data_IF_211339292686
#
_entry.id   IF_211339292686
#
_cell.length_a   1.000
_cell.length_b   1.000
_cell.length_c   1.000
_cell.angle_alpha   90.00
_cell.angle_beta   90.00
_cell.angle_gamma   90.00
#
_symmetry.space_group_name_H-M   'P 1'
#
loop_
_entity.id
_entity.type
_entity.pdbx_description
1 polymer ?
#
# COMPACT_ATOMS: atom_id res chain seq x y z
N UNK A 1 9.60 9.54 16.54
CA UNK A 1 10.71 10.34 16.02
C UNK A 1 9.19 11.19 14.71
N UNK A 2 9.20 11.98 14.30
CA UNK A 2 8.96 12.86 14.01
C UNK A 2 9.15 12.55 12.08
N UNK A 3 8.19 11.94 11.59
CA UNK A 3 8.16 11.65 10.07
C UNK A 3 7.94 12.87 8.94
N UNK A 4 8.11 13.32 8.19
CA UNK A 4 7.65 14.31 6.93
C UNK A 4 6.24 13.43 6.55
N UNK A 5 5.25 14.25 6.69
CA UNK A 5 3.99 13.84 5.73
C UNK A 5 4.28 13.35 4.28
N UNK A 6 5.59 14.16 3.50
CA UNK A 6 5.80 13.98 2.13
C UNK A 6 6.95 12.75 2.64
N UNK A 7 7.21 11.68 1.44
CA UNK A 7 8.23 10.74 1.82
C UNK A 7 9.41 11.15 1.13
N UNK A 8 10.23 10.73 1.89
CA UNK A 8 11.51 11.68 1.44
C UNK A 8 12.61 10.01 1.92
N UNK A 9 12.29 9.14 1.46
CA UNK A 9 12.66 7.98 1.66
C UNK A 9 13.29 7.52 0.35
N UNK A 10 14.93 7.07 0.13
CA UNK A 10 15.20 7.19 -1.33
C UNK A 10 14.47 6.13 -1.67
N UNK A 11 14.71 6.20 -3.57
CA UNK A 11 14.68 5.24 -4.06
C UNK A 11 15.34 3.77 -3.97
N UNK A 12 15.16 2.88 -4.61
CA UNK A 12 16.38 1.91 -4.49
C UNK A 12 17.04 2.35 -5.43
N UNK A 13 18.51 2.35 -5.60
CA UNK A 13 20.03 3.08 -6.68
C UNK A 13 19.93 1.94 -7.59
N UNK A 14 19.68 0.45 -7.45
CA UNK A 14 19.84 -0.46 -8.50
C UNK A 14 18.44 -1.07 -8.08
N UNK A 15 17.30 -1.11 -9.24
CA UNK A 15 16.46 -2.65 -9.35
C UNK A 15 15.87 -2.75 -10.62
N UNK A 16 15.79 -3.71 -11.11
CA UNK A 16 14.96 -4.24 -12.28
C UNK A 16 13.78 -4.07 -12.81
N UNK A 17 13.17 -3.71 -11.33
CA UNK A 17 11.75 -3.14 -11.52
C UNK A 17 11.33 -1.46 -11.10
N UNK A 18 12.55 -1.12 -11.15
CA UNK A 18 12.19 0.57 -10.94
C UNK A 18 13.49 1.28 -11.66
N UNK A 19 12.58 1.97 -12.74
CA UNK A 19 13.46 2.68 -13.90
C UNK A 19 13.69 4.47 -13.57
N UNK A 20 12.93 4.80 -12.30
CA UNK A 20 12.30 6.11 -11.84
C UNK A 20 13.74 6.89 -11.96
N UNK A 21 14.74 6.29 -11.47
CA UNK A 21 15.55 6.64 -10.96
C UNK A 21 16.51 7.25 -11.77
N UNK A 22 16.94 6.62 -13.32
CA UNK A 22 17.28 7.04 -14.24
C UNK A 22 16.96 8.37 -14.87
N UNK A 23 15.65 8.84 -14.42
CA UNK A 23 14.72 10.09 -15.31
C UNK A 23 15.03 11.12 -13.97
N UNK A 24 15.87 10.78 -13.24
CA UNK A 24 15.86 12.13 -12.23
C UNK A 24 15.77 12.33 -10.84
N UNK A 25 14.27 11.03 -10.67
CA UNK A 25 13.79 10.69 -9.53
C UNK A 25 14.34 10.16 -8.38
N UNK A 26 13.94 11.08 -7.25
CA UNK A 26 15.37 10.54 -6.13
C UNK A 26 14.62 9.86 -4.86
N UNK A 27 13.41 10.56 -4.41
CA UNK A 27 12.50 9.90 -3.46
C UNK A 27 11.38 9.09 -3.64
N UNK A 28 10.73 8.73 -2.95
CA UNK A 28 9.01 8.28 -3.38
C UNK A 28 8.10 9.35 -3.65
N UNK A 29 8.36 10.26 -2.43
CA UNK A 29 7.34 11.63 -2.60
C UNK A 29 7.56 12.17 -4.31
N UNK A 30 8.54 12.24 -4.72
CA UNK A 30 9.00 12.27 -6.26
C UNK A 30 8.46 11.89 -6.80
N UNK A 31 7.58 10.48 -6.83
CA UNK A 31 6.35 9.79 -7.78
C UNK A 31 5.27 10.16 -7.85
N UNK A 32 5.09 11.49 -7.26
CA UNK A 32 3.75 12.33 -7.05
C UNK A 32 4.04 13.50 -7.29
N UNK A 33 2.90 14.01 -8.05
CA UNK A 33 2.95 15.47 -8.42
C UNK A 33 2.63 16.52 -7.10
N UNK A 34 2.35 17.13 -7.11
CA UNK A 34 1.91 18.30 -5.78
C UNK A 34 0.77 18.06 -5.51
N UNK A 35 -0.45 18.09 -6.82
CA UNK A 35 -1.46 17.37 -6.31
C UNK A 35 -1.69 16.16 -5.99
N UNK A 36 -1.23 15.31 -6.06
CA UNK A 36 -1.67 13.80 -5.95
C UNK A 36 -0.89 13.60 -4.51
N UNK A 37 0.21 14.56 -3.63
CA UNK A 37 0.89 14.68 -2.60
C UNK A 37 -0.16 15.60 -1.81
N UNK A 38 -0.70 16.51 -2.18
CA UNK A 38 -1.74 17.26 -1.06
C UNK A 38 -2.65 16.23 -0.88
N UNK A 39 -3.45 15.24 -1.80
CA UNK A 39 -4.60 14.36 -1.22
C UNK A 39 -4.08 13.64 -0.59
N UNK A 40 -2.88 13.00 -0.49
CA UNK A 40 -2.45 12.14 -0.26
C UNK A 40 -1.96 11.92 1.54
N UNK A 41 -1.36 13.53 1.56
CA UNK A 41 -1.24 13.80 2.92
C UNK A 41 -2.17 14.09 3.54
N UNK A 42 -3.38 14.51 2.97
CA UNK A 42 -4.29 14.77 3.39
C UNK A 42 -5.15 13.42 4.08
N UNK A 43 -5.20 12.43 3.58
CA UNK A 43 -5.89 11.52 3.67
C UNK A 43 -4.70 10.34 4.65
N UNK A 44 -3.73 10.95 4.96
CA UNK A 44 -2.90 10.46 5.63
C UNK A 44 -3.35 11.15 7.35
N UNK A 45 -3.60 12.39 7.07
CA UNK A 45 -3.87 13.34 8.37
C UNK A 45 -5.43 13.09 9.09
N UNK A 46 -6.13 12.45 7.95
CA UNK A 46 -7.67 12.13 8.39
C UNK A 46 -7.93 10.57 9.06
N UNK A 47 -6.35 10.08 8.22
CA UNK A 47 -6.86 8.93 9.08
C UNK A 47 -6.07 8.73 10.84
N UNK A 48 -5.31 9.69 10.95
CA UNK A 48 -4.63 9.97 12.08
C UNK A 48 -5.59 10.19 13.41
N UNK A 49 -6.45 11.30 12.50
CA UNK A 49 -7.33 12.10 13.09
C UNK A 49 -8.44 10.90 13.40
N UNK A 50 -8.68 10.06 12.52
CA UNK A 50 -10.20 9.23 12.83
C UNK A 50 -9.34 8.25 13.89
N UNK A 51 -8.28 8.03 13.77
CA UNK A 51 -7.97 7.27 15.01
C UNK A 51 -8.28 7.44 16.50
N UNK A 52 -7.60 8.58 16.98
CA UNK A 52 -7.83 9.34 17.77
C UNK A 52 -9.23 9.57 18.23
N UNK A 53 -9.75 10.18 17.11
CA UNK A 53 -11.44 10.65 17.33
C UNK A 53 -11.84 9.20 17.72
N UNK A 54 -11.77 7.96 17.06
CA UNK A 54 -12.23 6.72 17.54
C UNK A 54 -11.84 6.26 19.11
N UNK A 55 -10.61 6.73 19.38
CA UNK A 55 -10.34 6.38 21.10
C UNK A 55 -10.52 7.45 22.03
N UNK A 56 -10.96 8.74 21.81
CA UNK A 56 -12.06 9.84 22.13
C UNK A 56 -13.71 8.70 23.01
N UNK A 57 -13.80 8.07 21.81
CA UNK A 57 -15.36 7.88 21.87
C UNK A 57 -15.31 6.65 22.68
N UNK A 58 -14.47 6.04 23.44
CA UNK A 58 -14.00 5.31 23.63
C UNK A 58 -14.01 3.36 23.27
N UNK A 59 -13.55 3.69 21.71
CA UNK A 59 -12.94 2.70 21.56
C UNK A 59 -11.71 1.66 21.96
N UNK A 60 -11.48 0.62 21.82
CA UNK A 60 -10.27 0.48 22.66
C UNK A 60 -8.98 1.24 21.55
N UNK A 61 -7.78 0.43 21.94
CA UNK A 61 -6.46 0.71 21.19
C UNK A 61 -6.21 -0.25 20.41
N UNK A 62 -6.98 -1.34 20.09
CA UNK A 62 -6.81 -2.93 19.56
C UNK A 62 -7.48 -2.52 18.25
N UNK A 63 -9.20 -2.14 19.00
CA UNK A 63 -10.12 -1.48 17.77
C UNK A 63 -10.23 -0.61 16.76
N UNK A 64 -9.13 0.59 17.60
CA UNK A 64 -8.57 1.53 16.61
C UNK A 64 -7.77 1.29 15.68
N UNK A 65 -6.46 0.61 16.21
CA UNK A 65 -5.71 0.40 15.21
C UNK A 65 -5.93 -0.33 14.10
N UNK A 66 -7.08 -1.60 14.41
CA UNK A 66 -7.24 -2.34 13.32
C UNK A 66 -8.07 -1.44 12.26
N UNK A 67 -8.80 -0.92 13.03
CA UNK A 67 -9.82 0.01 11.81
C UNK A 67 -9.09 1.34 10.91
N UNK A 68 -8.29 1.57 11.47
CA UNK A 68 -6.59 2.57 10.93
C UNK A 68 -6.10 1.92 9.88
N UNK A 69 -5.87 0.57 9.94
CA UNK A 69 -4.50 -0.31 9.44
C UNK A 69 -5.75 -0.27 8.22
N UNK A 70 -7.20 -0.70 8.47
CA UNK A 70 -7.94 -0.78 7.16
C UNK A 70 -7.91 0.34 6.20
N UNK A 71 -8.32 1.21 6.51
CA UNK A 71 -8.00 2.96 6.12
C UNK A 71 -6.73 2.78 5.45
N UNK A 72 -5.41 2.37 6.13
CA UNK A 72 -4.37 2.56 5.71
C UNK A 72 -4.13 1.83 4.42
N UNK A 73 -4.58 0.61 4.40
CA UNK A 73 -4.45 -0.23 3.16
C UNK A 73 -5.19 0.61 1.99
N UNK A 74 -6.04 1.14 2.05
CA UNK A 74 -7.36 1.78 0.98
C UNK A 74 -6.24 2.76 0.70
N UNK A 75 -5.41 3.52 1.52
CA UNK A 75 -4.56 4.92 1.40
C UNK A 75 -3.70 4.42 0.65
N UNK A 76 -2.97 3.49 1.00
CA UNK A 76 -1.84 2.33 0.25
C UNK A 76 -2.03 1.86 -1.25
N UNK A 77 -3.37 1.14 -1.59
CA UNK A 77 -4.16 1.13 -2.84
C UNK A 77 -4.60 2.43 -3.38
N UNK A 78 -4.71 3.41 -3.32
CA UNK A 78 -4.89 4.86 -3.74
C UNK A 78 -3.44 5.39 -4.19
N UNK A 79 -2.33 5.37 -3.40
CA UNK A 79 -1.28 5.83 -4.02
C UNK A 79 -0.91 5.07 -5.37
N UNK A 80 -0.91 3.77 -5.23
CA UNK A 80 -0.45 3.66 -6.96
C UNK A 80 -1.44 4.11 -7.70
N UNK A 81 -2.42 4.50 -7.65
CA UNK A 81 -3.22 5.38 -9.02
C UNK A 81 -2.98 6.85 -8.96
N UNK A 82 -2.64 7.55 -7.72
CA UNK A 82 -2.13 8.51 -7.53
C UNK A 82 -1.05 8.81 -7.57
N UNK A 83 -0.23 8.87 -9.01
CA UNK A 83 1.54 8.94 -9.13
C UNK A 83 1.67 9.26 -10.63
N UNK A 84 2.54 9.66 -10.81
CA UNK A 84 3.23 10.01 -12.05
C UNK A 84 4.13 8.50 -12.88
N UNK A 85 3.63 7.34 -12.27
CA UNK A 85 3.97 6.10 -12.80
C UNK A 85 2.53 5.16 -13.03
N UNK A 86 1.61 5.98 -12.96
CA UNK A 86 0.22 5.77 -12.94
C UNK A 86 -0.70 5.55 -14.86
N UNK A 87 -0.85 4.94 -15.39
CA UNK A 87 -1.09 4.82 -16.43
C UNK A 87 -2.54 4.95 -17.17
N UNK A 88 -3.20 5.43 -18.15
CA UNK A 88 -4.84 5.36 -18.99
C UNK A 88 -4.78 3.79 -19.58
N UNK A 89 -5.79 3.14 -19.11
CA UNK A 89 -5.87 1.61 -19.49
C UNK A 89 -7.15 2.15 -20.68
N UNK A 90 -6.78 2.35 -22.18
CA UNK A 90 -7.60 2.70 -23.39
C UNK A 90 -8.93 1.97 -23.33
N UNK A 91 -8.79 0.50 -22.68
CA UNK A 91 -9.92 -0.35 -23.30
C UNK A 91 -10.79 -0.84 -21.68
N UNK A 92 -10.58 -0.20 -20.95
CA UNK A 92 -11.18 -0.18 -19.31
C UNK A 92 -11.83 1.22 -19.03
N UNK A 93 -11.49 2.12 -20.08
CA UNK A 93 -11.12 3.45 -19.63
C UNK A 93 -11.32 3.72 -17.92
N UNK A 94 -10.06 3.40 -18.03
CA UNK A 94 -9.56 3.61 -16.24
C UNK A 94 -7.99 3.71 -15.84
N UNK A 95 -7.80 4.48 -15.15
CA UNK A 95 -6.06 4.52 -14.69
C UNK A 95 -5.95 2.72 -13.77
N UNK A 96 -4.70 2.68 -13.90
CA UNK A 96 -4.01 1.25 -13.69
C UNK A 96 -3.10 1.76 -12.76
N UNK A 97 -2.88 1.04 -11.90
CA UNK A 97 -1.35 1.13 -10.37
C UNK A 97 -0.10 1.13 -11.18
N UNK A 98 0.20 2.03 -10.65
CA UNK A 98 1.81 2.01 -11.14
C UNK A 98 2.62 1.08 -11.32
N UNK A 99 2.34 -0.34 -10.85
CA UNK A 99 2.93 -1.49 -10.22
C UNK A 99 2.06 -2.46 -11.34
N UNK A 100 1.09 -2.39 -12.30
CA UNK A 100 0.61 -2.96 -12.68
C UNK A 100 1.55 -4.20 -14.03
N UNK A 101 2.58 -3.39 -14.23
CA UNK A 101 3.42 -4.57 -14.97
C UNK A 101 4.64 -5.29 -14.02
N UNK A 102 4.50 -5.31 -13.38
CA UNK A 102 5.21 -5.75 -11.83
C UNK A 102 6.69 -4.91 -11.92
N UNK A 103 6.68 -3.84 -12.20
CA UNK A 103 7.55 -2.71 -12.38
C UNK A 103 6.66 -1.14 -12.57
N UNK A 104 7.51 -0.12 -12.11
CA UNK A 104 7.75 1.46 -11.80
C UNK A 104 8.02 1.06 -13.50
N UNK A 105 7.47 2.10 -14.52
CA UNK A 105 7.31 2.23 -15.22
C UNK A 105 7.46 4.15 -15.56
N UNK A 106 8.15 4.65 -15.93
CA UNK A 106 8.46 6.17 -15.84
C UNK A 106 7.37 6.63 -17.29
N UNK A 107 6.73 7.10 -17.20
CA UNK A 107 6.04 7.89 -18.48
C UNK A 107 5.51 9.00 -18.67
N UNK A 108 6.17 9.43 -19.45
CA UNK A 108 5.47 11.31 -20.12
C UNK A 108 4.47 11.65 -20.17
N UNK A 109 3.27 11.02 -19.89
CA UNK A 109 2.15 10.99 -20.35
C UNK A 109 0.96 10.05 -18.66
N UNK A 110 0.93 10.66 -17.65
CA UNK A 110 0.49 9.48 -17.00
C UNK A 110 -0.96 9.97 -16.81
N UNK A 111 -2.21 8.78 -16.09
CA UNK A 111 -3.26 9.34 -15.74
C UNK A 111 -3.46 9.75 -14.54
N UNK A 112 -4.17 11.21 -14.36
CA UNK A 112 -4.84 11.78 -13.02
C UNK A 112 -6.26 11.35 -12.32
N UNK A 113 -6.25 10.87 -11.19
CA UNK A 113 -7.59 10.51 -10.73
C UNK A 113 -7.82 11.71 -9.51
N UNK A 114 -9.09 11.96 -10.17
CA UNK A 114 -9.86 12.79 -8.70
C UNK A 114 -10.10 11.66 -7.77
N UNK A 115 -9.20 12.03 -6.65
CA UNK A 115 -9.30 10.63 -5.33
C UNK A 115 -10.87 10.85 -4.86
N UNK A 116 -11.71 11.56 -5.10
CA UNK A 116 -12.92 12.09 -4.30
C UNK A 116 -14.16 11.69 -5.46
N UNK A 117 -13.65 11.60 -6.50
CA UNK A 117 -14.63 10.60 -7.59
C UNK A 117 -15.13 9.25 -6.97
N UNK A 118 -16.42 8.93 -7.46
CA UNK A 118 -16.69 7.56 -7.31
C UNK A 118 -15.79 6.72 -8.33
N UNK A 119 -14.78 6.94 -9.04
CA UNK A 119 -14.60 6.29 -10.05
C UNK A 119 -13.30 5.68 -9.69
N UNK A 120 -12.33 4.75 -10.73
CA UNK A 120 -11.77 3.87 -10.17
C UNK A 120 -10.35 4.47 -9.55
N UNK A 121 -9.87 4.18 -8.26
CA UNK A 121 -8.88 4.82 -8.13
C UNK A 121 -9.09 5.81 -6.88
N UNK A 122 -10.23 5.71 -6.90
CA UNK A 122 -10.61 6.74 -5.74
C UNK A 122 -10.96 6.59 -4.64
N UNK A 123 -10.75 7.54 -3.43
CA UNK A 123 -11.32 6.87 -2.07
C UNK A 123 -12.34 5.99 -2.11
N UNK A 124 -13.25 6.46 -2.53
CA UNK A 124 -14.77 5.38 -1.95
C UNK A 124 -14.22 4.00 -2.98
N UNK A 125 -13.77 4.00 -4.42
CA UNK A 125 -13.74 2.44 -5.04
C UNK A 125 -12.53 1.92 -4.08
N UNK A 126 -11.87 2.59 -3.33
CA UNK A 126 -10.77 1.77 -2.45
C UNK A 126 -11.60 0.83 -1.75
N UNK A 127 -12.53 1.79 -0.85
CA UNK A 127 -13.15 0.98 0.06
C UNK A 127 -14.53 0.14 -0.08
N UNK A 128 -15.13 -0.13 -1.23
CA UNK A 128 -15.86 -1.06 -1.95
C UNK A 128 -15.15 -1.71 -2.09
N UNK A 129 -14.12 -1.90 -2.34
CA UNK A 129 -13.22 -3.47 -2.37
C UNK A 129 -12.88 -3.78 -1.28
N UNK A 130 -12.58 -3.21 -0.21
CA UNK A 130 -11.86 -3.73 1.47
C UNK A 130 -12.89 -4.27 2.24
N UNK A 131 -14.50 -3.70 1.86
CA UNK A 131 -14.93 -4.16 2.92
C UNK A 131 -15.60 -5.56 2.28
N UNK A 132 -15.73 -5.55 1.86
CA UNK A 132 -16.66 -7.42 1.23
C UNK A 132 -15.27 -8.11 1.27
N UNK A 133 -13.97 -8.11 1.13
CA UNK A 133 -12.58 -8.63 1.06
C UNK A 133 -12.91 -9.11 2.89
N UNK A 134 -12.89 -8.04 4.14
CA UNK A 134 -13.03 -8.32 5.24
C UNK A 134 -13.92 -9.10 6.08
N UNK A 135 -15.54 -8.51 4.83
CA UNK A 135 -16.40 -9.59 5.31
C UNK A 135 -16.63 -11.12 5.40
N UNK A 136 -15.78 -11.39 3.64
CA UNK A 136 -14.98 -13.09 3.33
C UNK A 136 -14.18 -13.41 4.15
N UNK A 137 -13.11 -12.28 5.29
CA UNK A 137 -12.24 -13.09 5.94
C UNK A 137 -12.95 -13.59 7.14
N UNK A 138 -13.43 -12.09 7.84
CA UNK A 138 -14.58 -12.75 9.03
C UNK A 138 -14.97 -13.86 8.96
N UNK A 139 -15.94 -14.42 7.74
CA UNK A 139 -16.61 -15.20 7.64
C UNK A 139 -15.98 -16.71 7.61
N UNK A 140 -14.80 -16.76 6.93
CA UNK A 140 -13.60 -17.82 6.86
C UNK A 140 -13.09 -18.24 8.32
N UNK A 141 -12.52 -16.82 9.03
CA UNK A 141 -11.71 -17.24 9.85
C UNK A 141 -12.54 -17.81 11.52
N UNK A 142 -12.12 -19.26 11.22
CA UNK A 142 -12.98 -19.97 12.59
C UNK A 142 -12.07 -19.77 14.23
N UNK A 143 -10.88 -19.76 14.16
CA UNK A 143 -9.80 -19.54 15.31
C UNK A 143 -8.82 -17.80 14.81
N UNK A 144 -8.48 -17.28 16.00
CA UNK A 144 -7.53 -16.27 15.38
C UNK A 144 -5.93 -16.60 14.60
N UNK A 145 -5.27 -16.20 13.67
CA UNK A 145 -4.31 -16.59 13.08
C UNK A 145 -2.95 -15.97 13.72
N UNK A 146 -2.17 -16.70 13.93
CA UNK A 146 -0.53 -16.05 14.31
C UNK A 146 0.32 -15.74 13.01
N UNK A 147 0.25 -14.38 12.84
CA UNK A 147 1.23 -13.98 11.88
C UNK A 147 2.35 -13.88 12.29
N UNK A 148 3.96 -14.54 12.07
CA UNK A 148 4.94 -14.13 12.70
C UNK A 148 6.34 -13.55 11.22
N UNK A 149 7.02 -12.93 11.70
CA UNK A 149 7.99 -12.62 10.41
C UNK A 149 9.32 -13.44 10.82
N UNK A 150 9.84 -13.95 9.76
CA UNK A 150 11.05 -14.93 10.24
C UNK A 150 11.33 -15.65 8.54
N UNK A 151 12.86 -15.81 8.78
CA UNK A 151 13.04 -16.69 7.76
C UNK A 151 12.61 -17.96 7.28
N UNK A 152 12.10 -18.22 6.41
CA UNK A 152 11.79 -19.34 5.88
C UNK A 152 12.58 -21.00 5.94
N UNK A 153 13.75 -20.49 5.95
CA UNK A 153 15.37 -21.46 6.08
C UNK A 153 15.39 -21.39 7.61
N UNK A 154 14.92 -20.87 8.13
CA UNK A 154 15.25 -21.00 9.91
C UNK A 154 13.80 -20.70 10.52
N UNK A 155 12.88 -21.64 10.68
CA UNK A 155 11.41 -21.37 11.20
C UNK A 155 11.49 -21.72 12.93
N UNK A 156 11.17 -19.67 13.43
CA UNK A 156 11.17 -20.50 14.91
C UNK A 156 10.19 -21.56 15.65
N UNK A 157 10.45 -22.75 15.35
CA UNK A 157 9.35 -23.61 15.68
C UNK A 157 9.88 -24.97 16.08
N UNK A 158 9.55 -25.77 16.96
CA UNK A 158 10.04 -27.26 17.37
C UNK A 158 10.38 -27.65 16.02
N UNK A 159 10.53 -29.04 15.94
CA UNK A 159 10.32 -30.10 15.18
C UNK A 159 9.55 -30.67 15.25
N UNK A 160 8.56 -31.31 14.09
CA UNK A 160 7.58 -31.99 13.98
C UNK A 160 6.23 -30.84 14.90
N UNK A 161 6.51 -29.96 14.60
CA UNK A 161 5.68 -28.80 14.89
C UNK A 161 4.08 -28.38 14.37
N UNK A 162 4.39 -28.55 13.09
CA UNK A 162 3.19 -28.01 11.72
C UNK A 162 2.87 -30.16 11.53
N UNK A 163 1.53 -29.92 11.26
CA UNK A 163 1.08 -31.43 10.17
C UNK A 163 0.88 -31.39 8.98
N UNK A 164 1.30 -29.54 8.43
CA UNK A 164 1.14 -29.37 7.05
C UNK A 164 1.99 -28.30 7.25
N UNK A 165 2.77 -28.15 5.84
CA UNK A 165 3.79 -26.67 5.29
C UNK A 165 2.90 -26.63 3.90
N UNK A 166 2.38 -25.44 3.59
CA UNK A 166 2.46 -24.79 2.45
C UNK A 166 3.27 -23.48 1.97
N UNK A 167 3.73 -23.86 0.94
CA UNK A 167 4.69 -22.34 0.11
C UNK A 167 4.54 -21.79 -1.00
N UNK A 168 4.27 -20.68 -0.74
CA UNK A 168 4.14 -20.18 -2.16
C UNK A 168 5.68 -18.87 -2.08
N UNK A 169 6.73 -19.71 -2.91
CA UNK A 169 7.96 -19.28 -2.55
C UNK A 169 7.93 -18.00 -4.18
N UNK A 170 8.74 -16.40 -4.02
CA UNK A 170 8.64 -15.76 -5.03
C UNK A 170 9.43 -16.73 -5.86
N UNK A 171 9.40 -16.39 -7.54
CA UNK A 171 10.41 -16.50 -8.71
C UNK A 171 11.52 -15.85 -8.80
N UNK A 172 12.65 -16.96 -8.71
CA UNK A 172 13.86 -16.52 -8.55
C UNK A 172 13.72 -15.08 -9.47
N UNK A 173 13.72 -14.01 -9.00
CA UNK A 173 14.87 -12.93 -9.80
C UNK A 173 13.85 -12.32 -10.64
N UNK A 174 12.40 -12.66 -10.69
CA UNK A 174 11.55 -12.53 -11.94
C UNK A 174 11.15 -10.79 -11.24
N UNK A 175 10.56 -10.95 -10.44
CA UNK A 175 9.95 -9.41 -9.54
C UNK A 175 10.97 -8.70 -8.67
N UNK A 176 11.03 -7.72 -8.65
CA UNK A 176 11.14 -7.00 -7.22
C UNK A 176 10.65 -6.76 -6.53
N UNK A 177 9.77 -7.70 -5.93
CA UNK A 177 8.86 -7.64 -4.51
C UNK A 177 9.19 -6.07 -3.51
N UNK A 178 10.32 -6.16 -3.12
CA UNK A 178 10.25 -5.32 -2.27
C UNK A 178 11.04 -3.67 -2.56
N UNK A 179 10.64 -3.35 -3.69
CA UNK A 179 10.88 -2.50 -4.90
C UNK A 179 9.75 -1.53 -5.01
N UNK A 180 8.61 -2.55 -5.40
CA UNK A 180 7.80 -2.28 -5.68
C UNK A 180 6.58 -2.37 -3.99
N UNK A 181 6.52 -3.05 -3.15
CA UNK A 181 5.95 -2.85 -1.95
C UNK A 181 6.54 -1.62 -1.33
N UNK A 182 7.65 -1.02 -1.28
CA UNK A 182 8.19 0.26 -0.49
C UNK A 182 7.20 1.37 -1.51
N UNK A 183 6.81 1.72 -2.34
CA UNK A 183 5.76 2.70 -3.34
C UNK A 183 4.57 3.08 -2.00
N UNK A 184 4.59 1.54 -1.65
CA UNK A 184 2.73 1.21 -0.52
C UNK A 184 3.33 1.17 0.84
N UNK A 185 4.71 1.37 1.29
CA UNK A 185 4.69 1.20 2.54
C UNK A 185 4.93 2.39 2.87
N UNK A 186 5.52 3.34 2.10
CA UNK A 186 5.93 4.66 2.56
C UNK A 186 4.79 5.60 3.28
N UNK A 187 3.63 5.24 2.36
CA UNK A 187 2.34 5.77 2.57
C UNK A 187 1.57 4.71 4.12
N UNK A 188 1.54 3.89 4.05
CA UNK A 188 1.21 2.63 4.95
C UNK A 188 1.89 3.09 6.27
N UNK A 189 3.09 3.25 6.57
CA UNK A 189 3.84 3.79 7.55
C UNK A 189 3.58 5.08 8.22
N UNK A 190 3.32 6.47 7.51
CA UNK A 190 2.69 7.21 7.82
C UNK A 190 1.29 7.77 8.28
N UNK A 191 0.92 6.91 7.71
CA UNK A 191 -0.70 6.00 8.08
C UNK A 191 -0.83 5.68 9.72
N UNK A 192 0.05 5.42 9.95
CA UNK A 192 0.07 4.47 11.17
C UNK A 192 1.28 5.06 12.24
N UNK A 193 1.83 6.22 12.18
CA UNK A 193 2.59 6.53 13.01
C UNK A 193 2.58 8.19 12.90
#
# INVERSE_FOLDING_TARGET
PFFPLVPDEPLPEKSRGNNLGRYGVRTWGEVHNARQLLALTTFVCAINDAYREMLALGATEEMGAAIALYLAFALSRMSLRSSEASRWHNRRDKAEAATAGHKLPMLWDYAEINPLSGGSGSWESTHRWALPSLEGVLAAAAEPVRVAWGDAAQLPYEENYFDAILTDPPYYSSVTYSDLSDMQYVWLHRALH
#
